data_IF_732633382114
#
_entry.id   IF_732633382114
#
_cell.length_a   1.000
_cell.length_b   1.000
_cell.length_c   1.000
_cell.angle_alpha   90.00
_cell.angle_beta   90.00
_cell.angle_gamma   90.00
#
_symmetry.space_group_name_H-M   'P 1'
#
loop_
_entity.id
_entity.type
_entity.pdbx_description
1 polymer ?
#
# COMPACT_ATOMS: atom_id res chain seq x y z
N UNK A 1 29.50 44.54 -41.17
CA UNK A 1 29.61 42.88 -41.66
C UNK A 1 29.83 41.86 -40.29
N UNK A 2 31.17 42.29 -39.73
CA UNK A 2 31.46 41.84 -38.47
C UNK A 2 30.51 42.19 -37.21
N UNK A 3 30.25 43.16 -37.12
CA UNK A 3 29.21 43.29 -35.67
C UNK A 3 27.84 43.24 -36.15
N UNK A 4 27.50 42.99 -37.52
CA UNK A 4 26.04 42.17 -37.59
C UNK A 4 25.84 40.53 -37.20
N UNK A 5 27.13 40.31 -37.56
CA UNK A 5 27.35 38.66 -37.20
C UNK A 5 27.45 38.33 -36.17
N UNK A 6 28.14 39.04 -35.26
CA UNK A 6 28.04 39.15 -33.39
C UNK A 6 26.85 39.62 -32.70
N UNK A 7 25.71 40.38 -33.35
CA UNK A 7 24.79 40.43 -32.85
C UNK A 7 23.70 39.43 -33.36
N UNK A 8 23.75 38.99 -34.05
CA UNK A 8 23.14 37.66 -34.74
C UNK A 8 23.47 36.37 -33.73
N UNK A 9 24.57 36.40 -33.47
CA UNK A 9 24.98 34.92 -32.96
C UNK A 9 24.54 34.92 -31.19
N UNK A 10 24.46 36.53 -30.75
CA UNK A 10 23.93 36.91 -29.12
C UNK A 10 22.17 36.54 -29.46
N UNK A 11 21.66 36.82 -30.56
CA UNK A 11 20.02 36.95 -30.03
C UNK A 11 19.75 35.51 -30.89
N UNK A 12 20.86 34.85 -31.36
CA UNK A 12 20.18 33.34 -31.59
C UNK A 12 20.75 32.41 -30.75
N UNK A 13 21.45 32.78 -29.43
CA UNK A 13 20.81 31.77 -28.09
C UNK A 13 19.60 31.97 -27.22
N UNK A 14 18.79 31.92 -28.02
CA UNK A 14 17.41 32.06 -27.79
C UNK A 14 16.84 31.00 -26.95
N UNK A 15 17.39 31.41 -25.14
CA UNK A 15 16.39 31.18 -24.15
C UNK A 15 15.98 29.52 -23.85
N UNK A 16 17.65 28.69 -23.91
CA UNK A 16 17.23 27.79 -23.11
C UNK A 16 16.74 28.09 -22.09
N UNK A 17 15.70 27.67 -21.29
CA UNK A 17 15.01 28.09 -19.90
C UNK A 17 15.44 26.43 -19.88
N UNK A 18 16.68 26.66 -19.37
CA UNK A 18 16.86 25.19 -18.44
C UNK A 18 16.45 25.92 -17.04
N UNK A 19 15.38 25.26 -16.99
CA UNK A 19 14.78 25.32 -15.52
C UNK A 19 16.26 25.00 -14.49
N UNK A 20 15.72 25.63 -13.07
CA UNK A 20 16.66 25.39 -12.61
C UNK A 20 16.62 24.20 -11.70
N UNK A 21 17.64 23.00 -11.28
CA UNK A 21 17.24 21.87 -11.06
C UNK A 21 16.60 21.56 -9.93
N UNK A 22 16.27 22.19 -9.46
CA UNK A 22 15.10 22.45 -7.71
C UNK A 22 14.29 22.43 -8.95
N UNK A 23 13.99 22.69 -10.01
CA UNK A 23 11.86 22.66 -10.32
C UNK A 23 11.83 21.19 -11.08
N UNK A 24 13.11 20.30 -11.78
CA UNK A 24 12.64 19.38 -12.05
C UNK A 24 12.86 18.47 -10.53
N UNK A 25 13.48 18.40 -9.80
CA UNK A 25 13.15 17.73 -8.18
C UNK A 25 12.32 17.88 -7.69
N UNK A 26 11.29 19.35 -7.82
CA UNK A 26 10.25 19.64 -7.05
C UNK A 26 9.01 19.04 -8.12
N UNK A 27 9.39 18.73 -9.50
CA UNK A 27 7.96 18.21 -10.11
C UNK A 27 8.29 16.92 -9.54
N UNK A 28 9.76 16.33 -9.66
CA UNK A 28 8.83 14.88 -9.63
C UNK A 28 8.74 14.12 -7.66
N UNK A 29 9.01 15.17 -7.40
CA UNK A 29 8.75 14.96 -5.54
C UNK A 29 7.22 15.02 -5.79
N UNK A 30 6.51 15.86 -6.23
CA UNK A 30 4.93 16.34 -6.40
C UNK A 30 4.22 15.16 -7.14
N UNK A 31 4.77 14.88 -8.20
CA UNK A 31 4.39 13.31 -9.46
C UNK A 31 4.28 12.26 -8.19
N UNK A 32 5.47 12.13 -7.58
CA UNK A 32 5.55 10.71 -6.78
C UNK A 32 4.72 10.71 -5.46
N UNK A 33 4.39 11.86 -4.88
CA UNK A 33 3.28 11.84 -3.84
C UNK A 33 1.94 11.73 -3.97
N UNK A 34 1.69 12.35 -5.96
CA UNK A 34 0.40 11.75 -6.02
C UNK A 34 -0.07 11.08 -6.29
N UNK A 35 1.30 10.18 -7.44
CA UNK A 35 0.67 8.70 -7.50
C UNK A 35 0.77 7.75 -5.71
N UNK A 36 1.45 7.81 -4.44
CA UNK A 36 1.60 7.51 -3.29
C UNK A 36 -0.20 7.88 -3.31
N UNK A 37 -0.10 8.67 -3.19
CA UNK A 37 -1.92 8.97 -2.85
C UNK A 37 -3.00 8.82 -3.38
N UNK A 38 -2.67 8.32 -4.69
CA UNK A 38 -3.65 7.41 -5.28
C UNK A 38 -3.45 6.18 -5.26
N UNK A 39 -2.57 5.93 -5.11
CA UNK A 39 -2.19 4.20 -4.88
C UNK A 39 -2.99 4.16 -3.44
N UNK A 40 -2.84 4.99 -2.63
CA UNK A 40 -3.42 4.19 -1.32
C UNK A 40 -5.28 4.67 -1.06
N UNK A 41 -5.81 5.63 -2.20
CA UNK A 41 -6.96 5.74 -2.23
C UNK A 41 -7.45 4.44 -3.31
N UNK A 42 -6.97 3.87 -4.07
CA UNK A 42 -6.98 2.62 -5.08
C UNK A 42 -7.38 1.45 -3.66
N UNK A 43 -6.25 1.08 -2.94
CA UNK A 43 -6.29 0.37 -2.06
C UNK A 43 -7.41 0.46 -0.61
N UNK A 44 -8.19 1.58 -0.36
CA UNK A 44 -8.68 1.73 0.55
C UNK A 44 -9.88 1.40 0.05
N UNK A 45 -10.63 2.27 -1.04
CA UNK A 45 -11.89 1.76 -1.96
C UNK A 45 -11.79 0.21 -2.59
N UNK A 46 -11.10 -0.82 -2.92
CA UNK A 46 -10.58 -1.63 -2.98
C UNK A 46 -10.81 -2.87 -1.74
N UNK A 47 -10.37 -2.00 -0.78
CA UNK A 47 -10.43 -3.55 0.69
C UNK A 47 -12.56 -2.95 1.03
N UNK A 48 -12.81 -1.98 1.16
CA UNK A 48 -14.30 -1.92 0.99
C UNK A 48 -15.13 -2.75 -0.06
N UNK A 49 -14.43 -2.67 -1.12
CA UNK A 49 -15.08 -3.96 -2.01
C UNK A 49 -14.96 -5.56 -1.46
N UNK A 50 -13.60 -5.57 -1.34
CA UNK A 50 -13.39 -6.98 -0.89
C UNK A 50 -14.38 -7.27 0.57
N UNK A 51 -14.21 -6.97 1.06
CA UNK A 51 -14.75 -6.97 2.60
C UNK A 51 -16.17 -7.48 2.12
N UNK A 52 -16.99 -6.15 1.03
CA UNK A 52 -18.24 -6.83 0.97
C UNK A 52 -18.51 -7.94 0.31
N UNK A 53 -17.65 -8.08 -0.41
CA UNK A 53 -17.62 -9.28 -1.62
C UNK A 53 -17.60 -10.97 -0.41
N UNK A 54 -16.57 -10.73 0.50
CA UNK A 54 -16.65 -11.58 1.24
C UNK A 54 -17.77 -12.05 2.15
N UNK A 55 -18.28 -11.11 2.79
CA UNK A 55 -19.77 -11.14 3.40
C UNK A 55 -20.79 -11.78 2.74
N UNK A 56 -20.84 -11.13 1.20
CA UNK A 56 -21.85 -11.41 0.15
C UNK A 56 -21.63 -12.87 -0.16
N UNK A 57 -20.87 -13.82 0.03
CA UNK A 57 -20.17 -14.41 -0.45
C UNK A 57 -20.58 -15.84 0.45
N UNK A 58 -20.38 -15.57 1.78
CA UNK A 58 -20.68 -15.84 3.27
C UNK A 58 -22.24 -16.10 3.53
N UNK A 59 -22.79 -14.82 3.21
CA UNK A 59 -24.39 -14.69 2.99
C UNK A 59 -24.85 -15.53 2.01
N UNK A 60 -24.36 -15.92 0.92
CA UNK A 60 -25.18 -16.76 0.09
C UNK A 60 -24.76 -18.76 0.29
N UNK A 61 -23.64 -18.58 1.12
CA UNK A 61 -23.43 -19.95 1.43
C UNK A 61 -24.49 -20.85 2.58
N UNK A 62 -24.76 -19.24 3.51
CA UNK A 62 -25.59 -19.38 4.84
C UNK A 62 -27.11 -19.20 4.23
N UNK A 63 -27.33 -18.74 3.19
CA UNK A 63 -28.91 -19.13 2.46
C UNK A 63 -28.74 -20.46 1.75
N UNK A 64 -28.06 -20.91 1.00
CA UNK A 64 -28.27 -22.19 0.39
C UNK A 64 -28.22 -23.67 1.67
N UNK A 65 -27.29 -23.59 2.61
CA UNK A 65 -27.36 -24.03 3.72
C UNK A 65 -29.12 -24.12 4.68
N UNK A 66 -29.18 -23.32 4.92
CA UNK A 66 -30.44 -22.54 5.54
C UNK A 66 -32.15 -23.12 4.62
N UNK A 67 -31.34 -23.16 3.38
CA UNK A 67 -32.36 -23.70 2.34
C UNK A 67 -32.85 -25.58 1.92
N UNK A 68 -31.73 -26.25 2.80
CA UNK A 68 -31.53 -27.50 2.78
C UNK A 68 -32.25 -27.66 4.41
N UNK A 69 -32.69 -27.01 5.06
CA UNK A 69 -32.86 -27.34 6.43
C UNK A 69 -34.98 -27.39 6.51
N UNK A 70 -35.24 -28.37 6.58
CA UNK A 70 -36.81 -28.27 6.83
C UNK A 70 -37.24 -28.13 7.97
N UNK A 71 -38.20 -26.83 7.98
CA UNK A 71 -38.85 -27.00 9.40
C UNK A 71 -39.69 -28.18 10.17
N UNK A 72 -39.47 -28.62 9.45
CA UNK A 72 -39.77 -30.37 10.71
C UNK A 72 -38.89 -30.60 11.00
N UNK A 73 -37.47 -30.74 10.53
CA UNK A 73 -36.50 -31.22 10.81
C UNK A 73 -36.05 -30.43 12.52
N UNK A 74 -36.80 -28.88 12.87
CA UNK A 74 -36.50 -28.47 13.70
C UNK A 74 -37.87 -28.70 15.01
N UNK A 75 -37.24 -30.07 15.14
CA UNK A 75 -38.32 -30.87 16.07
C UNK A 75 -38.14 -31.39 17.69
N UNK A 76 -38.73 -31.36 18.47
CA UNK A 76 -38.43 -31.65 19.64
C UNK A 76 -37.59 -33.40 20.01
N UNK A 77 -38.05 -34.35 18.87
CA UNK A 77 -37.54 -35.45 19.22
C UNK A 77 -36.41 -35.73 19.26
N UNK A 78 -35.83 -36.67 19.47
CA UNK A 78 -34.32 -37.25 19.39
C UNK A 78 -34.03 -37.96 18.25
N UNK A 79 -34.49 -38.26 17.39
CA UNK A 79 -34.59 -39.06 16.25
C UNK A 79 -34.47 -37.54 14.76
N UNK A 80 -35.05 -36.18 14.90
CA UNK A 80 -35.40 -35.33 14.28
C UNK A 80 -34.17 -34.53 14.68
N UNK A 81 -33.61 -34.50 15.87
CA UNK A 81 -32.36 -33.77 16.37
C UNK A 81 -31.33 -34.41 15.82
N UNK A 82 -30.86 -35.71 15.96
CA UNK A 82 -29.81 -36.45 15.48
C UNK A 82 -29.85 -36.28 13.97
N UNK A 83 -30.92 -36.39 12.69
CA UNK A 83 -30.52 -36.08 11.71
C UNK A 83 -30.28 -34.62 11.80
N UNK A 84 -30.52 -33.38 12.15
CA UNK A 84 -30.50 -32.27 12.05
C UNK A 84 -28.83 -31.83 12.67
N UNK A 85 -28.38 -32.34 13.67
CA UNK A 85 -26.65 -32.76 13.36
C UNK A 85 -26.19 -33.60 12.79
N UNK A 86 -26.47 -34.51 12.22
CA UNK A 86 -25.90 -34.59 10.84
C UNK A 86 -25.44 -33.95 9.68
N UNK A 87 -26.66 -33.59 9.17
CA UNK A 87 -26.90 -32.26 7.95
C UNK A 87 -25.70 -31.21 8.95
N UNK A 88 -25.80 -30.20 9.83
CA UNK A 88 -25.44 -29.31 10.38
C UNK A 88 -23.61 -29.78 9.96
N UNK A 89 -23.32 -30.99 10.41
CA UNK A 89 -22.53 -31.81 10.67
C UNK A 89 -21.21 -31.66 9.55
N UNK A 90 -22.24 -32.00 8.32
CA UNK A 90 -22.20 -32.28 6.90
C UNK A 90 -22.08 -31.08 5.63
N UNK A 91 -22.30 -30.40 5.96
CA UNK A 91 -22.45 -28.62 5.97
C UNK A 91 -21.13 -28.13 6.48
N UNK A 92 -20.52 -28.29 7.52
CA UNK A 92 -19.48 -27.69 8.04
C UNK A 92 -18.05 -28.37 7.42
N UNK A 93 -18.55 -29.67 6.98
CA UNK A 93 -17.21 -30.35 6.57
C UNK A 93 -17.19 -29.84 4.96
N UNK A 94 -18.17 -29.51 4.73
CA UNK A 94 -18.05 -29.27 2.88
C UNK A 94 -17.21 -27.57 3.03
N UNK A 95 -16.95 -27.40 3.81
CA UNK A 95 -16.61 -25.96 4.02
C UNK A 95 -15.58 -25.56 4.54
N UNK A 96 -14.07 -25.65 4.22
CA UNK A 96 -13.00 -25.51 4.53
C UNK A 96 -12.71 -23.90 5.33
N UNK A 97 -13.37 -23.28 5.48
CA UNK A 97 -12.97 -22.09 5.94
C UNK A 97 -14.42 -21.93 7.28
N UNK A 98 -15.40 -22.61 7.09
CA UNK A 98 -16.46 -22.88 8.31
C UNK A 98 -16.09 -23.32 9.66
N UNK A 99 -16.02 -22.94 10.61
CA UNK A 99 -15.49 -23.06 12.06
C UNK A 99 -16.92 -23.48 12.87
N UNK A 100 -17.85 -23.17 12.83
CA UNK A 100 -19.70 -23.88 13.26
C UNK A 100 -20.24 -23.69 12.34
N UNK A 101 -21.36 -24.61 12.04
CA UNK A 101 -22.87 -24.21 11.63
C UNK A 101 -23.96 -25.01 12.59
N UNK A 102 -24.92 -24.55 13.15
CA UNK A 102 -25.73 -24.38 14.23
C UNK A 102 -27.20 -23.47 13.92
N UNK A 103 -28.15 -23.95 14.38
CA UNK A 103 -29.39 -23.05 14.39
C UNK A 103 -29.86 -22.55 15.70
N UNK A 104 -30.12 -21.42 15.59
CA UNK A 104 -30.29 -20.59 16.92
C UNK A 104 -31.28 -19.61 16.68
N UNK A 105 -32.34 -19.29 17.94
CA UNK A 105 -33.55 -18.70 17.89
C UNK A 105 -33.28 -17.40 18.64
N UNK A 106 -33.63 -16.38 18.30
CA UNK A 106 -34.05 -14.99 19.49
C UNK A 106 -34.55 -15.18 20.68
N UNK A 107 -34.28 -14.96 22.34
CA UNK A 107 -35.45 -15.03 23.37
C UNK A 107 -34.71 -14.21 23.57
N UNK A 108 -35.64 -12.79 24.62
CA UNK A 108 -35.43 -12.09 25.54
C UNK A 108 -34.32 -11.38 25.39
N UNK A 109 -33.66 -11.01 23.88
CA UNK A 109 -32.38 -10.64 24.00
C UNK A 109 -30.96 -11.13 23.69
N UNK A 110 -31.30 -13.00 23.88
CA UNK A 110 -30.39 -13.71 23.95
C UNK A 110 -30.55 -14.28 22.54
N UNK A 111 -29.32 -14.79 22.47
CA UNK A 111 -29.07 -16.25 20.95
C UNK A 111 -28.93 -17.16 21.94
N UNK A 112 -30.02 -18.45 21.68
CA UNK A 112 -30.56 -19.54 21.86
C UNK A 112 -29.94 -20.66 20.90
N UNK A 113 -29.08 -21.84 21.00
CA UNK A 113 -28.87 -22.47 20.18
C UNK A 113 -29.78 -23.46 20.44
N UNK A 114 -30.70 -24.17 18.91
CA UNK A 114 -31.60 -25.48 19.33
C UNK A 114 -30.56 -26.18 18.11
N UNK A 115 -29.61 -26.10 17.79
CA UNK A 115 -28.61 -27.51 17.51
C UNK A 115 -26.96 -27.03 16.86
N UNK A 116 -26.22 -27.78 17.38
CA UNK A 116 -25.32 -27.21 16.82
C UNK A 116 -24.53 -28.22 15.81
N UNK A 117 -23.54 -28.10 14.72
CA UNK A 117 -22.14 -28.98 14.56
C UNK A 117 -21.69 -30.06 15.28
N UNK A 118 -21.01 -29.07 16.54
CA UNK A 118 -19.95 -29.58 17.04
C UNK A 118 -20.61 -30.90 18.13
N UNK A 119 -19.73 -31.85 18.00
CA UNK A 119 -19.97 -33.15 18.82
C UNK A 119 -20.24 -33.13 20.23
N UNK A 120 -20.92 -33.69 20.58
CA UNK A 120 -21.21 -33.33 22.38
C UNK A 120 -19.61 -33.83 23.28
N UNK A 121 -19.20 -34.22 22.92
CA UNK A 121 -17.67 -33.90 23.44
C UNK A 121 -16.96 -33.18 23.69
N UNK A 122 -17.14 -32.40 22.52
CA UNK A 122 -16.09 -31.12 21.98
C UNK A 122 -16.20 -29.77 23.19
N UNK A 123 -15.40 -29.44 24.08
CA UNK A 123 -16.55 -28.11 24.92
C UNK A 123 -16.42 -27.12 24.30
N UNK A 124 -16.56 -26.87 22.82
CA UNK A 124 -17.31 -25.91 21.92
C UNK A 124 -18.80 -26.41 21.71
N UNK A 125 -19.38 -27.36 21.94
CA UNK A 125 -20.81 -27.86 22.02
C UNK A 125 -21.58 -27.05 22.83
N UNK A 126 -22.82 -26.35 22.19
CA UNK A 126 -23.68 -25.65 23.11
C UNK A 126 -24.90 -26.57 22.90
N UNK A 127 -25.53 -27.27 24.10
CA UNK A 127 -26.85 -28.01 24.25
C UNK A 127 -27.91 -27.18 23.23
N UNK A 128 -29.19 -27.66 23.35
CA UNK A 128 -30.08 -26.79 23.09
C UNK A 128 -30.94 -26.45 24.09
N UNK A 129 -31.41 -25.30 23.92
CA UNK A 129 -32.12 -24.63 24.76
C UNK A 129 -30.91 -23.41 25.60
N UNK A 130 -29.99 -24.06 25.48
CA UNK A 130 -28.69 -23.01 26.18
C UNK A 130 -28.20 -21.37 25.64
N UNK A 131 -28.52 -20.44 26.48
CA UNK A 131 -28.10 -18.99 26.13
C UNK A 131 -26.51 -19.08 25.44
N UNK A 132 -26.08 -18.56 24.44
CA UNK A 132 -24.50 -18.61 23.44
C UNK A 132 -24.35 -17.09 24.34
N UNK A 133 -25.03 -16.66 24.17
CA UNK A 133 -24.57 -14.86 24.26
C UNK A 133 -25.56 -13.80 24.10
N UNK A 134 -25.72 -12.66 24.29
CA UNK A 134 -26.55 -11.56 24.21
C UNK A 134 -26.47 -11.11 23.09
N UNK A 135 -27.75 -10.88 22.33
CA UNK A 135 -27.51 -10.23 21.31
C UNK A 135 -27.18 -8.62 21.16
N UNK A 136 -26.64 -8.49 19.70
CA UNK A 136 -26.31 -6.88 19.78
C UNK A 136 -27.90 -6.14 19.11
N UNK A 137 -27.50 -5.15 19.13
CA UNK A 137 -28.17 -4.05 18.19
C UNK A 137 -28.90 -4.55 16.90
N UNK A 138 -27.23 -4.42 16.25
CA UNK A 138 -27.02 -5.28 14.69
C UNK A 138 -27.88 -6.62 14.64
N UNK A 139 -27.79 -7.60 14.99
CA UNK A 139 -28.30 -9.11 15.46
C UNK A 139 -29.55 -8.91 15.80
N UNK A 140 -30.41 -8.15 16.55
CA UNK A 140 -31.34 -7.76 16.94
C UNK A 140 -32.58 -7.47 16.22
N UNK A 141 -31.99 -6.24 15.20
CA UNK A 141 -32.80 -5.98 14.09
C UNK A 141 -32.60 -6.45 13.06
N UNK A 142 -31.78 -7.37 12.61
CA UNK A 142 -31.42 -8.08 12.19
C UNK A 142 -32.34 -9.64 12.03
N UNK A 143 -32.44 -10.07 12.98
CA UNK A 143 -33.76 -10.99 13.47
C UNK A 143 -34.98 -10.64 13.44
N UNK A 144 -35.16 -9.39 14.15
CA UNK A 144 -36.34 -8.90 13.68
C UNK A 144 -36.78 -8.56 12.54
N UNK A 145 -36.17 -8.11 11.44
CA UNK A 145 -36.34 -7.91 10.00
C UNK A 145 -36.59 -8.94 9.37
N UNK A 146 -36.44 -10.17 10.20
CA UNK A 146 -36.62 -11.71 9.38
C UNK A 146 -35.36 -11.87 7.85
N UNK A 147 -34.63 -10.77 7.66
CA UNK A 147 -34.04 -10.99 6.72
C UNK A 147 -32.51 -11.91 6.87
N UNK A 148 -31.91 -12.55 5.83
CA UNK A 148 -30.64 -12.61 6.04
C UNK A 148 -29.57 -11.62 6.03
N UNK A 149 -28.32 -12.06 6.99
CA UNK A 149 -27.15 -10.90 7.20
C UNK A 149 -26.23 -11.45 7.99
N UNK A 150 -24.76 -10.45 7.92
CA UNK A 150 -23.87 -11.00 8.22
C UNK A 150 -23.38 -9.92 9.35
N UNK A 151 -23.16 -10.71 10.33
CA UNK A 151 -22.24 -9.72 11.68
C UNK A 151 -21.18 -10.20 11.94
N UNK A 152 -20.87 -9.15 12.73
CA UNK A 152 -19.24 -9.44 13.35
C UNK A 152 -18.31 -8.59 12.65
N UNK A 153 -16.86 -8.67 13.17
CA UNK A 153 -16.40 -9.39 13.68
C UNK A 153 -16.99 -9.16 15.08
N UNK A 154 -17.06 -10.12 16.12
CA UNK A 154 -17.75 -10.32 17.21
C UNK A 154 -16.95 -11.36 18.45
N UNK A 155 -16.46 -10.92 19.53
CA UNK A 155 -15.76 -12.05 20.39
C UNK A 155 -16.82 -12.27 21.40
N UNK A 156 -16.85 -13.86 21.69
CA UNK A 156 -17.75 -14.24 22.87
C UNK A 156 -16.48 -15.58 23.08
N UNK A 157 -17.06 -16.02 24.42
CA UNK A 157 -16.55 -17.33 24.81
C UNK A 157 -15.73 -18.20 24.04
N UNK A 158 -16.51 -18.15 23.01
CA UNK A 158 -16.16 -19.31 21.71
C UNK A 158 -14.81 -19.10 21.28
N UNK A 159 -14.59 -17.78 20.86
CA UNK A 159 -13.33 -17.06 20.01
C UNK A 159 -14.17 -15.98 19.04
N UNK A 160 -13.48 -15.76 17.86
CA UNK A 160 -14.33 -14.24 17.44
C UNK A 160 -14.31 -14.87 15.84
N UNK A 161 -15.65 -14.12 15.77
CA UNK A 161 -16.82 -14.98 14.45
C UNK A 161 -16.93 -13.92 14.04
N UNK A 162 -16.89 -14.03 12.73
CA UNK A 162 -17.96 -13.12 11.74
C UNK A 162 -19.23 -14.38 10.94
N UNK A 163 -20.51 -14.19 11.24
CA UNK A 163 -21.44 -15.01 11.45
C UNK A 163 -22.43 -14.30 10.42
N UNK A 164 -22.53 -15.48 9.47
CA UNK A 164 -23.97 -15.06 8.66
C UNK A 164 -24.99 -15.37 9.53
N UNK A 165 -26.13 -14.83 9.38
CA UNK A 165 -27.40 -15.26 9.67
C UNK A 165 -28.27 -15.24 8.37
N UNK A 166 -29.31 -16.85 8.19
CA UNK A 166 -30.34 -16.70 6.91
C UNK A 166 -31.35 -17.45 7.99
N UNK A 167 -32.88 -17.19 7.43
CA UNK A 167 -33.87 -17.44 8.10
C UNK A 167 -33.96 -18.66 7.68
N UNK A 168 -34.69 -19.48 8.46
CA UNK A 168 -35.65 -20.87 8.26
C UNK A 168 -37.27 -21.01 8.24
N UNK A 169 -37.50 -20.03 7.28
CA UNK A 169 -39.29 -20.07 6.51
C UNK A 169 -39.98 -21.04 7.58
N UNK A 170 -40.53 -20.82 8.28
CA UNK A 170 -41.61 -21.34 8.79
C UNK A 170 -43.22 -21.10 7.30
N UNK A 171 -44.00 -22.13 7.09
CA UNK A 171 -45.04 -22.07 6.53
C UNK A 171 -46.03 -21.03 6.78
N UNK A 172 -46.07 -20.72 5.25
CA UNK A 172 -47.38 -19.17 5.37
C UNK A 172 -47.74 -18.52 6.25
N UNK A 173 -47.01 -17.36 7.07
CA UNK A 173 -47.40 -15.90 7.39
C UNK A 173 -47.34 -15.78 9.21
N UNK A 174 -45.91 -16.94 9.77
CA UNK A 174 -45.03 -16.67 10.87
C UNK A 174 -44.27 -15.56 10.29
N UNK A 175 -43.24 -15.09 11.28
CA UNK A 175 -41.90 -15.08 11.27
C UNK A 175 -40.77 -15.71 11.17
N UNK A 176 -40.11 -15.45 11.08
CA UNK A 176 -38.98 -16.84 10.82
C UNK A 176 -38.70 -17.54 12.02
N UNK A 177 -38.49 -18.52 12.39
CA UNK A 177 -38.92 -18.96 14.03
C UNK A 177 -37.52 -19.73 14.19
N UNK A 178 -36.63 -20.24 13.22
CA UNK A 178 -35.27 -19.92 13.71
C UNK A 178 -33.98 -19.43 12.85
N UNK A 179 -33.11 -19.27 12.41
CA UNK A 179 -32.28 -18.75 12.21
C UNK A 179 -30.81 -19.67 11.74
N UNK A 180 -30.19 -20.08 10.54
CA UNK A 180 -28.93 -20.57 10.21
C UNK A 180 -27.70 -20.17 10.40
N UNK A 181 -27.28 -20.01 11.33
CA UNK A 181 -25.93 -19.21 12.09
C UNK A 181 -24.44 -20.00 11.21
N UNK A 182 -23.91 -19.12 10.45
CA UNK A 182 -22.46 -20.15 9.78
C UNK A 182 -21.24 -18.84 10.30
N UNK A 183 -20.61 -19.72 10.74
CA UNK A 183 -19.97 -19.25 11.35
C UNK A 183 -18.20 -19.09 10.98
N UNK A 184 -17.43 -18.26 10.47
CA UNK A 184 -15.71 -18.41 10.18
C UNK A 184 -15.27 -17.58 11.03
N UNK A 185 -14.01 -18.25 11.37
CA UNK A 185 -12.71 -17.27 12.21
C UNK A 185 -13.05 -15.96 11.88
N UNK A 186 -12.75 -15.07 12.71
CA UNK A 186 -12.31 -13.49 12.26
C UNK A 186 -11.15 -13.45 11.98
N UNK A 187 -9.96 -14.77 12.53
CA UNK A 187 -8.81 -14.09 12.04
C UNK A 187 -8.56 -14.84 10.68
N UNK A 188 -9.31 -15.53 10.23
CA UNK A 188 -8.99 -16.57 8.69
C UNK A 188 -9.93 -15.71 8.09
N UNK A 189 -11.05 -14.58 8.35
CA UNK A 189 -11.62 -13.78 7.39
C UNK A 189 -10.30 -12.62 6.76
N UNK A 190 -10.62 -12.60 5.35
CA UNK A 190 -9.41 -12.31 4.61
C UNK A 190 -9.06 -10.86 5.42
N UNK A 191 -7.55 -11.18 6.07
CA UNK A 191 -6.93 -10.23 6.06
C UNK A 191 -6.44 -9.54 4.93
N UNK A 192 -7.43 -8.58 4.48
CA UNK A 192 -7.57 -8.23 2.82
C UNK A 192 -6.19 -6.95 3.41
N UNK A 193 -6.08 -6.99 4.73
CA UNK A 193 -4.82 -5.59 5.67
C UNK A 193 -3.28 -6.01 4.78
N UNK A 194 -3.14 -7.92 4.66
CA UNK A 194 -1.37 -8.04 4.31
C UNK A 194 -1.06 -7.74 3.22
N UNK A 195 -1.46 -8.66 2.07
CA UNK A 195 -1.79 -8.64 0.76
C UNK A 195 -1.36 -7.46 0.31
N UNK A 196 -1.72 -6.52 0.32
CA UNK A 196 -2.02 -5.15 -0.01
C UNK A 196 -0.38 -3.89 0.21
N UNK A 197 0.24 -4.50 1.18
CA UNK A 197 1.04 -3.90 1.07
C UNK A 197 1.99 -3.88 0.30
N UNK A 198 2.26 -4.76 -0.72
CA UNK A 198 3.12 -5.11 -1.30
C UNK A 198 3.67 -3.55 -2.27
N UNK A 199 2.11 -3.10 -3.00
CA UNK A 199 2.23 -1.78 -3.47
C UNK A 199 2.56 -0.72 -2.86
N UNK A 200 2.58 -0.66 -1.47
CA UNK A 200 3.01 0.52 -0.42
C UNK A 200 4.49 0.46 -0.71
N UNK A 201 4.73 -1.04 -0.31
CA UNK A 201 6.59 -1.24 0.30
C UNK A 201 7.13 -1.05 -1.27
N UNK A 202 6.68 -1.25 -2.21
CA UNK A 202 7.19 -0.64 -4.03
C UNK A 202 6.85 0.62 -4.12
N UNK A 203 5.85 1.71 -3.34
CA UNK A 203 6.06 3.07 -3.93
C UNK A 203 6.67 3.56 -3.02
N UNK A 204 6.80 3.18 -1.91
CA UNK A 204 7.99 3.57 -0.75
C UNK A 204 9.65 3.13 -1.22
N UNK A 205 9.64 1.92 -1.96
CA UNK A 205 10.83 1.68 -2.07
C UNK A 205 11.26 2.69 -4.17
N UNK A 206 9.80 2.71 -4.66
CA UNK A 206 10.47 3.39 -5.64
C UNK A 206 10.84 4.92 -5.44
N UNK A 207 10.32 5.33 -4.49
CA UNK A 207 10.61 6.68 -3.79
C UNK A 207 11.81 7.12 -3.46
N UNK A 208 12.07 6.05 -2.63
CA UNK A 208 13.42 6.46 -1.99
C UNK A 208 14.94 5.61 -3.21
N UNK A 209 14.61 4.99 -4.30
CA UNK A 209 14.90 4.87 -5.14
C UNK A 209 15.38 6.45 -6.09
N UNK A 210 14.40 7.02 -6.27
CA UNK A 210 14.28 8.25 -7.22
C UNK A 210 15.16 9.45 -6.23
N UNK A 211 14.78 9.29 -4.59
CA UNK A 211 15.41 9.96 -3.72
C UNK A 211 17.18 9.92 -3.71
N UNK A 212 17.48 8.99 -3.56
CA UNK A 212 18.88 8.37 -3.83
C UNK A 212 19.39 8.85 -5.45
N UNK A 213 18.43 8.52 -6.61
CA UNK A 213 18.96 9.06 -7.73
C UNK A 213 19.35 10.21 -7.62
N UNK A 214 18.67 11.24 -7.37
CA UNK A 214 18.73 12.61 -7.37
C UNK A 214 19.77 13.16 -5.80
N UNK A 215 20.53 12.26 -5.49
CA UNK A 215 21.57 12.63 -4.21
C UNK A 215 22.92 11.90 -5.07
N UNK A 216 22.48 10.89 -5.45
CA UNK A 216 24.29 10.78 -6.37
C UNK A 216 24.16 11.86 -7.57
N UNK A 217 23.09 12.19 -8.22
CA UNK A 217 23.26 12.90 -9.44
C UNK A 217 23.68 14.21 -9.23
N UNK A 218 23.16 14.94 -7.74
CA UNK A 218 23.78 16.24 -7.45
C UNK A 218 25.40 16.08 -7.17
N UNK A 219 25.76 14.82 -6.63
CA UNK A 219 26.89 15.29 -5.89
C UNK A 219 28.31 14.91 -7.01
N UNK A 220 28.02 14.49 -8.52
CA UNK A 220 28.42 14.54 -9.35
C UNK A 220 28.71 16.15 -10.39
N UNK A 221 28.44 16.55 -10.02
CA UNK A 221 27.86 17.93 -10.54
C UNK A 221 28.78 19.12 -10.08
N UNK A 222 28.30 19.04 -8.74
CA UNK A 222 29.14 19.76 -7.55
C UNK A 222 30.94 19.49 -7.92
N UNK A 223 30.96 18.74 -8.11
CA UNK A 223 32.66 17.82 -8.01
C UNK A 223 33.75 18.82 -9.54
N UNK A 224 32.69 18.59 -10.69
CA UNK A 224 33.17 18.96 -12.11
C UNK A 224 33.16 20.76 -12.19
N UNK A 225 32.33 21.35 -11.19
CA UNK A 225 31.87 22.79 -11.05
C UNK A 225 33.48 23.19 -9.94
N UNK A 226 33.80 22.55 -9.06
CA UNK A 226 34.83 22.84 -7.55
C UNK A 226 36.17 22.56 -9.00
N UNK A 227 36.13 21.50 -9.55
CA UNK A 227 37.68 21.61 -9.89
C UNK A 227 37.71 22.25 -11.41
N UNK A 228 36.50 22.81 -11.95
CA UNK A 228 36.85 23.60 -12.80
C UNK A 228 37.26 25.01 -12.36
N UNK A 229 36.64 25.85 -11.33
CA UNK A 229 36.95 26.93 -10.38
C UNK A 229 38.04 26.84 -9.80
N UNK A 230 38.75 25.74 -9.41
CA UNK A 230 40.06 25.46 -8.33
C UNK A 230 41.36 25.38 -9.46
N UNK A 231 41.04 25.39 -10.68
CA UNK A 231 41.75 24.86 -11.72
C UNK A 231 42.39 26.34 -12.95
N UNK A 232 41.23 26.79 -12.79
CA UNK A 232 41.50 27.98 -14.13
C UNK A 232 41.64 29.42 -12.63
N UNK A 233 42.08 30.34 -14.13
CA UNK A 233 42.50 31.63 -13.33
C UNK A 233 40.98 32.83 -13.68
N UNK A 234 40.47 33.30 -12.95
CA UNK A 234 39.03 34.02 -12.71
C UNK A 234 39.32 35.46 -13.85
N UNK A 235 40.15 35.72 -13.80
CA UNK A 235 40.34 36.89 -15.08
C UNK A 235 40.63 36.66 -16.37
N UNK A 236 40.67 35.21 -16.98
CA UNK A 236 41.67 34.85 -18.25
C UNK A 236 41.10 34.04 -18.72
N UNK A 237 40.79 33.06 -17.89
CA UNK A 237 39.84 31.43 -17.88
C UNK A 237 40.98 30.20 -18.58
N UNK A 238 42.09 30.93 -17.71
CA UNK A 238 43.31 30.02 -18.07
C UNK A 238 44.02 29.14 -17.17
N UNK A 239 44.93 28.15 -17.30
CA UNK A 239 45.00 27.55 -16.04
C UNK A 239 45.67 27.89 -14.42
N UNK A 240 45.37 28.22 -13.91
CA UNK A 240 45.65 28.60 -12.42
C UNK A 240 47.29 28.37 -12.39
N UNK A 241 47.75 28.93 -11.10
CA UNK A 241 49.09 29.38 -10.69
C UNK A 241 49.21 27.27 -9.94
N UNK A 242 48.44 27.20 -9.42
CA UNK A 242 48.54 25.77 -8.69
C UNK A 242 48.54 24.51 -10.15
N UNK A 243 47.31 24.52 -10.72
CA UNK A 243 47.24 23.62 -11.73
C UNK A 243 48.18 23.85 -13.18
N UNK A 244 49.07 24.81 -13.04
CA UNK A 244 50.10 24.96 -13.54
C UNK A 244 51.44 24.32 -13.48
N UNK A 245 51.50 24.12 -11.86
CA UNK A 245 52.85 23.91 -11.46
C UNK A 245 52.46 22.44 -11.37
N UNK A 246 51.19 21.86 -10.74
CA UNK A 246 51.22 20.08 -11.12
C UNK A 246 51.46 19.84 -12.30
N UNK A 247 50.94 20.73 -13.72
CA UNK A 247 51.28 20.22 -15.12
C UNK A 247 52.67 20.01 -15.16
N UNK A 248 53.33 20.95 -14.52
CA UNK A 248 55.48 21.23 -14.86
C UNK A 248 55.85 19.92 -14.05
N UNK A 249 54.93 19.30 -12.89
CA UNK A 249 55.27 17.74 -12.37
C UNK A 249 55.68 16.64 -13.11
N UNK A 250 54.07 16.91 -13.66
CA UNK A 250 53.79 15.77 -14.70
C UNK A 250 54.71 15.82 -15.65
N UNK A 251 55.03 17.10 -16.64
CA UNK A 251 56.21 17.08 -17.13
C UNK A 251 57.39 16.72 -17.27
N UNK A 252 58.05 17.46 -15.92
CA UNK A 252 59.17 16.25 -15.27
C UNK A 252 59.52 14.77 -15.39
N UNK A 253 58.28 13.86 -14.41
CA UNK A 253 58.02 13.03 -14.92
C UNK A 253 58.24 12.34 -16.04
N UNK A 254 57.46 12.48 -16.85
CA UNK A 254 57.27 12.54 -18.31
C UNK A 254 58.81 12.46 -18.92
N UNK A 255 59.22 13.58 -18.62
CA UNK A 255 60.92 13.84 -19.29
C UNK A 255 62.01 12.90 -18.88
N UNK A 256 62.25 12.43 -17.35
CA UNK A 256 62.46 11.44 -16.75
C UNK A 256 62.67 9.72 -17.72
N UNK A 257 61.44 9.88 -18.13
CA UNK A 257 60.82 8.67 -19.38
C UNK A 257 61.49 8.84 -20.17
N UNK A 258 62.19 10.04 -20.86
CA UNK A 258 62.75 9.79 -22.25
C UNK A 258 61.83 10.83 -23.47
N UNK A 259 60.55 11.36 -22.30
CA UNK A 259 59.95 12.38 -22.89
C UNK A 259 60.00 13.66 -23.25
N UNK A 260 60.98 14.16 -24.26
CA UNK A 260 61.27 15.93 -23.69
C UNK A 260 60.46 16.82 -23.99
N UNK A 261 60.18 17.83 -22.89
CA UNK A 261 59.09 18.80 -23.00
C UNK A 261 59.59 20.03 -22.78
N UNK A 262 59.28 21.21 -23.12
CA UNK A 262 59.29 22.58 -23.08
C UNK A 262 58.45 23.44 -22.37
N UNK A 263 59.07 24.83 -21.75
CA UNK A 263 58.45 25.76 -21.22
C UNK A 263 58.54 26.74 -21.76
N UNK A 264 57.58 27.69 -22.06
CA UNK A 264 57.54 28.83 -22.67
C UNK A 264 56.93 29.88 -21.51
N UNK A 265 57.73 30.65 -21.12
CA UNK A 265 56.99 31.84 -20.16
C UNK A 265 56.95 33.09 -21.10
N UNK A 266 55.68 33.72 -21.16
CA UNK A 266 55.40 34.91 -21.84
C UNK A 266 54.52 35.77 -21.09
N UNK A 267 55.47 37.19 -20.76
CA UNK A 267 54.85 38.65 -20.26
C UNK A 267 54.39 39.75 -20.80
N UNK A 268 53.68 40.23 -20.47
CA UNK A 268 53.17 41.44 -21.05
C UNK A 268 54.01 42.70 -20.84
N UNK A 269 55.03 43.38 -21.76
CA UNK A 269 55.58 44.62 -21.80
C UNK A 269 55.08 45.83 -21.19
N UNK A 270 55.34 46.61 -20.65
CA UNK A 270 54.59 47.99 -19.84
C UNK A 270 53.06 47.75 -19.77
N UNK A 271 52.43 46.64 -18.89
CA UNK A 271 51.28 46.31 -18.45
C UNK A 271 51.09 47.80 -17.35
N UNK A 272 51.55 47.82 -16.62
CA UNK A 272 51.57 49.28 -15.72
C UNK A 272 51.16 50.66 -16.21
N UNK A 273 51.68 50.48 -16.92
CA UNK A 273 51.74 52.05 -17.54
C UNK A 273 49.89 51.98 -18.54
N UNK A 274 49.83 50.86 -18.81
CA UNK A 274 48.17 50.19 -19.34
C UNK A 274 47.13 50.46 -18.45
N UNK A 275 47.30 49.70 -17.38
CA UNK A 275 46.48 49.92 -16.09
C UNK A 275 46.20 51.19 -15.68
N UNK A 276 47.40 52.13 -15.51
CA UNK A 276 47.32 53.61 -15.11
C UNK A 276 46.54 54.45 -16.34
N UNK A 277 46.38 54.16 -17.12
CA UNK A 277 45.86 54.91 -18.45
C UNK A 277 44.28 54.79 -18.71
N UNK A 278 44.14 53.57 -18.50
CA UNK A 278 42.80 53.00 -18.77
C UNK A 278 41.79 52.84 -17.41
N UNK A 279 42.06 53.36 -16.99
CA UNK A 279 41.18 53.21 -15.40
C UNK A 279 39.95 53.34 -15.56
N UNK A 280 38.95 52.44 -15.57
CA UNK A 280 37.68 52.03 -15.01
C UNK A 280 37.79 50.69 -14.97
N UNK A 281 36.94 50.49 -13.93
CA UNK A 281 35.73 49.73 -13.17
C UNK A 281 36.01 48.37 -13.74
#
# INVERSE_FOLDING_TARGET
MAEQLHQESESNQSRVRILPPAAYVVRSVVAATVIVVISWGIIYLSAGGADRQARQNLLIRARAAAALIEPGDIGESDEALMRLHAKLRALREASDDARFVYIVRPADGQIVVLADSEPEESPHYSPPGHPVCSATPGEMALFASGEPGVEGPRTNSRGAWITAYAPIAVGAGGGPTAFLAFDIDASTWPRYSLIHWWPVLLSVGLLAALAAFILISKGSSESRHARYVATRDYLTGLVNRAALINEIDRAIRRAKNGKPSALLVIDIDNFKALNDTLTYS
#
